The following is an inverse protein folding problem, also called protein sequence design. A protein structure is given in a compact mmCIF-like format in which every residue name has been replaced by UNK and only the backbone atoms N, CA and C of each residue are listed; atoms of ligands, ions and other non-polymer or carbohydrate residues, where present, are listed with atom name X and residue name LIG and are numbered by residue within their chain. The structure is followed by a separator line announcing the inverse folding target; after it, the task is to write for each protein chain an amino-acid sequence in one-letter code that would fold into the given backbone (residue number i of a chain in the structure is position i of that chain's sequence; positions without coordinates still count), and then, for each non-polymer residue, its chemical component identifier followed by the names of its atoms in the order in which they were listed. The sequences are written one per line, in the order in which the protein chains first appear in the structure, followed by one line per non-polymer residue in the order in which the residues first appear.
data_IF_420925241142
#
_entry.id   IF_420925241142
#
_cell.length_a   1.000
_cell.length_b   1.000
_cell.length_c   1.000
_cell.angle_alpha   90.00
_cell.angle_beta   90.00
_cell.angle_gamma   90.00
#
_symmetry.space_group_name_H-M   'P 1'
#
loop_
_entity.id
_entity.type
_entity.pdbx_description
1 polymer ?
#
# COMPACT_ATOMS: atom_id res chain seq x y z
N UNK A 1 -4.52 20.99 -39.71
CA UNK A 1 -5.04 22.09 -39.07
C UNK A 1 -6.20 22.12 -38.04
N UNK A 2 -5.85 20.19 -38.00
CA UNK A 2 -7.63 19.84 -37.22
C UNK A 2 -6.82 20.47 -35.50
N UNK A 3 -5.95 19.52 -35.15
CA UNK A 3 -5.60 19.49 -33.68
C UNK A 3 -5.58 20.79 -32.60
N UNK A 4 -6.42 21.76 -32.92
CA UNK A 4 -6.40 22.84 -32.34
C UNK A 4 -7.94 23.13 -31.60
N UNK A 5 -9.19 22.32 -32.47
CA UNK A 5 -10.48 22.44 -31.98
C UNK A 5 -10.55 21.30 -30.72
N UNK A 6 -9.83 20.61 -30.75
CA UNK A 6 -10.11 19.52 -29.71
C UNK A 6 -9.34 19.56 -28.02
N UNK A 7 -8.83 20.71 -27.80
CA UNK A 7 -8.38 21.06 -26.36
C UNK A 7 -9.05 21.71 -25.66
N UNK A 8 -10.32 22.23 -26.96
CA UNK A 8 -11.52 22.93 -26.23
C UNK A 8 -12.75 22.34 -25.47
N UNK A 9 -13.04 21.18 -26.05
CA UNK A 9 -14.24 19.89 -25.69
C UNK A 9 -14.09 18.90 -24.82
N UNK A 10 -12.55 19.02 -24.72
CA UNK A 10 -11.40 17.46 -24.68
C UNK A 10 -11.62 17.04 -23.01
N UNK A 11 -11.74 17.96 -22.35
CA UNK A 11 -11.75 18.05 -20.78
C UNK A 11 -13.06 17.76 -20.64
N UNK A 12 -14.38 18.54 -20.55
CA UNK A 12 -15.41 18.43 -20.41
C UNK A 12 -16.27 16.99 -20.89
N UNK A 13 -15.36 15.98 -21.64
CA UNK A 13 -16.49 14.81 -21.86
C UNK A 13 -15.67 13.84 -20.59
N UNK A 14 -14.49 13.45 -20.37
CA UNK A 14 -13.64 12.88 -19.34
C UNK A 14 -14.57 13.59 -18.02
N UNK A 15 -14.43 14.36 -18.19
CA UNK A 15 -15.36 14.90 -16.69
C UNK A 15 -16.91 14.71 -16.32
N UNK A 16 -17.37 14.89 -17.35
CA UNK A 16 -18.78 14.90 -17.42
C UNK A 16 -19.00 12.94 -17.50
N UNK A 17 -18.12 12.11 -17.79
CA UNK A 17 -17.66 10.81 -18.08
C UNK A 17 -17.83 10.29 -16.65
N UNK A 18 -16.85 10.78 -15.94
CA UNK A 18 -16.70 10.64 -14.60
C UNK A 18 -17.57 10.65 -13.17
N UNK A 19 -17.94 11.97 -13.24
CA UNK A 19 -19.17 12.91 -12.84
C UNK A 19 -20.29 11.53 -12.81
N UNK A 20 -20.77 11.09 -14.31
CA UNK A 20 -22.12 10.30 -14.30
C UNK A 20 -21.57 8.85 -14.07
N UNK A 21 -20.64 8.15 -14.17
CA UNK A 21 -20.19 7.27 -13.60
C UNK A 21 -20.33 7.50 -11.77
N UNK A 22 -20.15 8.14 -11.26
CA UNK A 22 -20.16 8.60 -9.90
C UNK A 22 -21.84 8.14 -9.39
N UNK A 23 -22.58 9.33 -10.42
CA UNK A 23 -24.15 9.32 -10.03
C UNK A 23 -24.38 8.01 -10.18
N UNK A 24 -24.07 7.32 -11.28
CA UNK A 24 -25.12 5.80 -11.75
C UNK A 24 -24.39 4.50 -10.95
N UNK A 25 -22.96 4.99 -10.03
CA UNK A 25 -22.67 4.14 -9.45
C UNK A 25 -23.66 4.05 -7.73
N UNK A 26 -23.89 5.43 -7.57
CA UNK A 26 -24.34 6.01 -6.04
C UNK A 26 -25.77 5.69 -6.34
N UNK A 27 -26.52 5.72 -7.38
CA UNK A 27 -28.42 5.15 -8.06
C UNK A 27 -27.88 4.00 -7.66
N UNK A 28 -27.14 2.89 -8.50
CA UNK A 28 -26.85 1.72 -8.19
C UNK A 28 -27.13 0.76 -6.84
N UNK A 29 -26.20 1.53 -6.09
CA UNK A 29 -25.75 1.14 -4.76
C UNK A 29 -27.05 1.63 -3.31
N UNK A 30 -27.68 2.91 -4.20
CA UNK A 30 -28.86 3.31 -3.51
C UNK A 30 -29.97 1.98 -3.86
N UNK A 31 -30.51 1.86 -4.62
CA UNK A 31 -31.33 0.49 -5.53
C UNK A 31 -31.38 -0.44 -4.51
N UNK A 32 -29.93 -1.26 -4.67
CA UNK A 32 -29.25 -2.37 -3.96
C UNK A 32 -29.74 -2.14 -2.57
N UNK A 33 -29.65 -1.25 -1.96
CA UNK A 33 -29.90 -0.97 -0.47
C UNK A 33 -31.50 -0.65 -0.36
N UNK A 34 -32.40 -0.48 -1.38
CA UNK A 34 -33.79 -0.48 -1.21
C UNK A 34 -33.85 -1.68 -1.34
N UNK A 35 -33.48 -2.73 -2.15
CA UNK A 35 -34.08 -3.89 -2.04
C UNK A 35 -33.77 -4.65 -1.13
N UNK A 36 -32.42 -4.40 -0.03
CA UNK A 36 -31.79 -5.41 0.66
C UNK A 36 -32.74 -5.17 1.92
N UNK A 37 -32.84 -3.62 2.05
CA UNK A 37 -33.72 -3.40 3.58
C UNK A 37 -34.28 -1.62 3.14
N UNK A 38 -35.55 -1.83 2.54
CA UNK A 38 -36.02 -0.23 2.09
C UNK A 38 -36.53 0.23 3.37
N UNK A 39 -36.29 0.27 4.99
CA UNK A 39 -36.63 0.71 5.89
C UNK A 39 -35.55 1.91 6.36
N UNK A 40 -34.47 0.94 5.91
CA UNK A 40 -33.01 1.37 6.75
C UNK A 40 -32.06 1.78 5.37
N UNK A 41 -32.51 2.15 3.90
CA UNK A 41 -31.62 2.40 3.01
C UNK A 41 -31.20 3.43 2.46
N UNK A 42 -31.94 4.79 3.25
CA UNK A 42 -32.04 5.85 3.25
C UNK A 42 -30.72 6.51 4.50
N UNK A 43 -31.23 5.95 5.69
CA UNK A 43 -30.23 6.42 6.49
C UNK A 43 -28.97 5.49 6.24
N UNK A 44 -28.70 4.49 5.62
CA UNK A 44 -27.59 3.83 5.11
C UNK A 44 -27.02 4.31 3.85
N UNK A 45 -27.63 4.87 3.29
CA UNK A 45 -26.94 6.26 2.30
C UNK A 45 -26.43 7.00 2.78
N UNK A 46 -26.93 7.40 3.33
CA UNK A 46 -26.41 8.61 4.39
C UNK A 46 -25.03 8.59 5.10
N UNK A 47 -24.95 7.19 5.59
CA UNK A 47 -23.81 7.13 6.27
C UNK A 47 -22.97 6.92 5.48
N UNK A 48 -23.10 5.95 4.32
CA UNK A 48 -22.11 6.20 3.48
C UNK A 48 -21.50 7.07 3.13
N UNK A 49 -22.43 8.08 2.81
CA UNK A 49 -22.11 9.58 2.24
C UNK A 49 -21.26 10.39 3.70
N UNK A 50 -21.66 10.40 4.50
CA UNK A 50 -21.16 11.39 5.33
C UNK A 50 -20.11 10.52 6.70
N UNK A 51 -20.37 9.31 6.81
CA UNK A 51 -19.82 8.47 7.11
C UNK A 51 -17.86 8.86 7.75
N UNK A 52 -17.19 9.49 7.16
CA UNK A 52 -15.75 10.10 7.30
C UNK A 52 -16.30 11.38 7.79
N UNK A 53 -17.49 12.03 8.00
CA UNK A 53 -17.39 13.63 9.14
C UNK A 53 -18.29 12.93 9.50
N UNK A 54 -18.98 11.77 10.00
CA UNK A 54 -20.40 11.67 11.33
C UNK A 54 -19.62 12.31 12.70
N UNK A 55 -18.16 11.75 12.97
CA UNK A 55 -17.45 11.86 14.33
C UNK A 55 -17.02 12.85 14.26
N UNK A 56 -17.18 14.30 13.68
CA UNK A 56 -15.94 15.40 13.71
C UNK A 56 -14.65 15.06 13.18
N UNK A 57 -13.54 15.41 13.87
CA UNK A 57 -12.36 15.77 13.62
C UNK A 57 -12.17 14.01 14.08
N UNK A 58 -12.46 13.22 14.77
CA UNK A 58 -12.35 11.90 15.16
C UNK A 58 -12.58 11.33 13.87
N UNK A 59 -13.53 11.43 13.33
CA UNK A 59 -14.19 10.50 12.03
C UNK A 59 -12.51 10.73 10.73
N UNK A 60 -12.26 12.27 10.54
CA UNK A 60 -11.48 12.38 9.69
C UNK A 60 -10.52 11.47 10.08
N UNK A 61 -9.64 11.81 11.54
CA UNK A 61 -8.41 11.17 11.56
C UNK A 61 -8.51 9.67 11.05
N UNK A 62 -9.54 9.25 11.73
CA UNK A 62 -9.75 7.71 11.06
C UNK A 62 -9.52 7.15 9.51
N UNK A 63 -10.08 8.39 9.08
CA UNK A 63 -9.95 8.16 7.57
C UNK A 63 -8.80 8.40 7.26
N UNK A 64 -7.86 9.08 7.54
CA UNK A 64 -6.23 9.28 7.28
C UNK A 64 -5.47 8.28 7.62
N UNK A 65 -5.65 7.12 9.18
CA UNK A 65 -5.50 6.06 9.45
C UNK A 65 -5.73 5.25 7.96
N UNK A 66 -6.82 4.66 8.03
CA UNK A 66 -6.60 4.15 7.12
C UNK A 66 -6.93 3.66 5.56
N UNK A 67 -6.13 5.50 5.22
CA UNK A 67 -5.90 5.53 3.77
C UNK A 67 -4.47 5.54 4.07
N UNK A 68 -3.37 5.44 5.00
CA UNK A 68 -1.77 5.51 5.20
C UNK A 68 -1.83 3.94 4.68
N UNK A 69 -2.08 3.11 4.87
CA UNK A 69 -1.52 1.52 4.31
C UNK A 69 -1.91 1.53 2.74
N UNK A 70 -3.17 2.06 2.48
CA UNK A 70 -3.66 2.22 0.88
C UNK A 70 -3.07 2.80 0.33
N UNK A 71 -2.52 4.42 0.48
CA UNK A 71 -1.63 4.95 -0.07
C UNK A 71 -0.21 4.62 -0.26
N UNK A 72 0.74 3.88 0.82
CA UNK A 72 1.60 3.17 0.49
C UNK A 72 1.87 2.11 -0.47
N UNK A 73 0.30 1.06 -0.15
CA UNK A 73 0.29 0.12 -0.88
C UNK A 73 0.18 0.84 -2.66
N UNK A 74 -0.57 1.78 -2.60
CA UNK A 74 -0.56 2.86 -4.18
C UNK A 74 0.60 2.55 -4.61
N UNK A 75 1.60 3.43 -3.81
CA UNK A 75 3.09 4.23 -3.84
C UNK A 75 3.88 2.87 -4.29
N UNK A 76 3.44 2.02 -3.82
CA UNK A 76 4.63 0.31 -3.89
C UNK A 76 3.98 -0.36 -5.80
N UNK A 77 3.02 0.00 -5.46
CA UNK A 77 2.28 -0.95 -7.28
C UNK A 77 3.07 0.63 -8.33
N UNK A 78 2.58 1.81 -7.95
CA UNK A 78 3.02 2.66 -8.92
C UNK A 78 4.90 2.73 -9.26
N UNK A 79 5.24 2.26 -7.86
CA UNK A 79 6.92 2.53 -7.94
C UNK A 79 7.32 1.34 -9.29
N UNK A 80 6.74 0.04 -8.75
CA UNK A 80 7.35 -1.07 -9.75
C UNK A 80 6.95 -1.06 -11.01
N UNK A 81 5.48 -0.56 -11.62
CA UNK A 81 4.90 0.12 -12.83
C UNK A 81 5.94 0.62 -13.92
N UNK A 82 7.06 1.75 -12.62
CA UNK A 82 7.87 2.26 -13.53
C UNK A 82 9.35 1.48 -14.50
N UNK A 83 9.60 0.25 -13.73
CA UNK A 83 9.98 -0.92 -14.46
C UNK A 83 9.02 -1.28 -14.96
N UNK A 84 8.47 -0.81 -15.63
CA UNK A 84 7.27 -2.17 -16.19
C UNK A 84 6.87 -3.35 -15.69
N UNK A 85 7.13 -3.39 -14.53
CA UNK A 85 6.53 -4.37 -13.82
C UNK A 85 5.01 -4.66 -13.21
N UNK A 86 4.24 -5.42 -13.60
CA UNK A 86 2.87 -5.16 -12.88
C UNK A 86 2.84 -6.37 -11.77
N UNK A 87 3.25 -4.87 -11.01
CA UNK A 87 3.43 -5.63 -9.15
C UNK A 87 1.88 -6.08 -8.60
N UNK A 88 1.27 -6.88 -8.74
CA UNK A 88 -0.09 -7.22 -7.91
C UNK A 88 0.41 -8.46 -6.35
N UNK A 89 1.44 -7.99 -5.94
CA UNK A 89 2.40 -8.71 -5.25
C UNK A 89 2.33 -8.40 -4.04
N UNK A 90 1.88 -6.83 -3.97
CA UNK A 90 1.92 -6.03 -3.13
C UNK A 90 1.30 -6.40 -1.26
N UNK A 91 0.19 -7.39 -1.65
CA UNK A 91 -1.11 -7.76 -0.33
C UNK A 91 -0.05 -8.66 0.29
N UNK A 92 0.82 -9.56 -0.06
CA UNK A 92 1.81 -10.52 0.10
C UNK A 92 3.06 -9.70 0.80
N UNK A 93 3.47 -8.75 0.12
CA UNK A 93 4.67 -7.68 0.65
C UNK A 93 4.16 -7.39 1.79
N UNK A 94 2.58 -6.55 1.87
CA UNK A 94 2.19 -6.09 3.51
C UNK A 94 2.32 -7.06 4.55
N UNK A 95 1.78 -8.18 3.73
CA UNK A 95 1.37 -8.74 4.69
C UNK A 95 3.02 -9.46 6.15
N UNK A 96 3.58 -9.81 4.68
CA UNK A 96 5.55 -10.34 5.08
C UNK A 96 6.27 -8.98 5.82
N UNK A 97 5.96 -7.86 5.79
CA UNK A 97 6.09 -6.60 5.89
C UNK A 97 5.60 -6.65 7.25
N UNK A 98 4.40 -6.30 7.58
CA UNK A 98 3.51 -6.07 8.86
C UNK A 98 3.79 -7.09 9.97
N UNK A 99 3.88 -8.50 9.50
CA UNK A 99 4.87 -9.90 10.45
C UNK A 99 6.10 -9.47 10.67
N UNK A 100 7.05 -8.70 9.70
CA UNK A 100 8.18 -8.36 10.80
C UNK A 100 7.96 -7.17 11.89
N UNK A 101 7.12 -5.89 12.12
CA UNK A 101 6.92 -5.46 12.66
C UNK A 101 6.29 -5.88 14.14
N UNK A 102 5.07 -7.04 13.42
CA UNK A 102 4.40 -7.57 15.07
C UNK A 102 5.45 -8.31 15.75
N UNK A 103 6.20 -8.69 14.78
CA UNK A 103 7.29 -9.64 15.18
C UNK A 103 8.11 -9.45 16.48
N UNK A 104 8.84 -7.96 15.64
CA UNK A 104 9.67 -7.21 17.29
C UNK A 104 9.11 -6.47 17.90
N UNK A 105 7.80 -5.80 17.55
CA UNK A 105 6.70 -5.57 18.53
C UNK A 105 6.24 -6.40 19.67
N UNK A 106 6.32 -7.58 19.49
CA UNK A 106 5.57 -9.13 20.60
C UNK A 106 7.26 -9.41 21.18
N UNK A 107 8.14 -9.17 20.49
CA UNK A 107 9.34 -10.17 20.86
C UNK A 107 10.15 -8.97 21.91
N UNK A 108 10.46 -7.92 21.17
CA UNK A 108 11.42 -6.94 21.68
C UNK A 108 10.96 -6.32 22.52
N UNK A 109 10.28 -6.49 23.70
CA UNK A 109 9.54 -5.78 24.51
C UNK A 109 10.92 -4.60 25.35
N UNK A 110 12.17 -5.16 25.22
CA UNK A 110 13.00 -4.03 25.86
C UNK A 110 13.55 -2.80 25.27
N UNK A 111 13.54 -2.20 23.76
CA UNK A 111 13.87 -1.42 23.33
C UNK A 111 13.42 -0.08 23.45
N UNK A 112 12.60 -0.05 24.98
CA UNK A 112 11.92 1.17 25.10
C UNK A 112 11.49 2.14 24.19
N UNK A 113 12.38 3.61 24.03
CA UNK A 113 11.23 4.48 22.70
C UNK A 113 12.43 4.48 21.63
N UNK A 114 13.18 3.71 21.29
CA UNK A 114 13.43 3.04 19.76
C UNK A 114 12.35 1.57 18.87
N UNK A 115 11.68 1.49 20.07
CA UNK A 115 11.12 0.30 19.53
C UNK A 115 10.47 -0.02 18.24
N UNK A 116 9.52 1.12 18.24
CA UNK A 116 8.95 1.70 16.62
C UNK A 116 9.45 1.74 15.28
N UNK A 117 11.07 2.30 15.90
CA UNK A 117 11.46 2.32 14.39
C UNK A 117 12.81 1.27 13.92
N UNK A 118 12.20 0.05 15.23
CA UNK A 118 12.83 -1.23 14.94
C UNK A 118 11.95 -2.00 14.37
N UNK A 119 10.50 -1.87 14.63
CA UNK A 119 9.60 -2.43 14.24
C UNK A 119 9.50 -1.77 12.61
N UNK A 120 9.89 -0.90 12.92
CA UNK A 120 9.48 -0.36 11.61
C UNK A 120 10.67 -0.80 9.82
N UNK A 121 11.89 -0.96 10.40
CA UNK A 121 13.07 -1.29 9.82
C UNK A 121 12.84 -2.86 9.77
N UNK A 122 12.01 -3.65 10.76
CA UNK A 122 11.87 -4.97 10.36
C UNK A 122 10.92 -5.15 9.21
N UNK A 123 9.94 -4.45 9.24
CA UNK A 123 9.02 -4.35 8.31
C UNK A 123 9.58 -4.12 6.52
N UNK A 124 10.00 -2.93 6.55
CA UNK A 124 10.83 -2.44 5.27
C UNK A 124 11.68 -3.92 4.91
N UNK A 125 12.42 -4.16 6.00
CA UNK A 125 13.15 -5.78 5.41
C UNK A 125 12.85 -6.86 5.08
N UNK A 126 11.37 -6.88 5.49
CA UNK A 126 10.90 -8.15 5.35
C UNK A 126 10.26 -7.83 3.98
N UNK A 127 9.24 -6.80 4.26
CA UNK A 127 8.79 -6.18 2.71
C UNK A 127 9.49 -6.67 1.73
N UNK A 128 10.73 -5.94 1.54
CA UNK A 128 11.73 -6.00 0.50
C UNK A 128 12.01 -7.26 0.23
N UNK A 129 12.52 -8.15 1.04
CA UNK A 129 13.42 -9.21 1.25
C UNK A 129 11.81 -10.09 0.13
N UNK A 130 10.74 -10.35 0.62
CA UNK A 130 9.71 -11.08 -0.18
C UNK A 130 9.38 -10.53 -1.43
N UNK A 131 9.62 -8.80 -1.60
CA UNK A 131 9.32 -8.32 -3.41
C UNK A 131 10.39 -8.98 -3.53
N UNK A 132 11.55 -8.99 -3.18
CA UNK A 132 13.17 -9.70 -4.21
C UNK A 132 12.16 -10.88 -4.97
N UNK A 133 11.79 -11.66 -4.42
CA UNK A 133 11.33 -13.36 -5.00
C UNK A 133 10.67 -13.29 -6.13
N UNK A 134 9.39 -12.79 -6.64
CA UNK A 134 8.89 -12.83 -7.36
C UNK A 134 9.16 -11.59 -8.70
N UNK A 135 10.64 -10.61 -8.16
CA UNK A 135 11.49 -9.59 -8.90
C UNK A 135 12.69 -11.02 -9.46
N UNK A 136 13.42 -11.60 -8.66
CA UNK A 136 14.23 -12.83 -8.78
C UNK A 136 13.66 -13.75 -10.20
N UNK A 137 12.60 -14.32 -9.96
CA UNK A 137 11.64 -15.68 -11.08
C UNK A 137 11.50 -14.71 -11.87
N UNK A 138 11.07 -13.36 -12.00
CA UNK A 138 11.14 -12.66 -13.42
C UNK A 138 12.66 -12.48 -13.87
N UNK A 139 13.20 -11.82 -13.37
CA UNK A 139 14.97 -11.33 -13.79
C UNK A 139 15.50 -12.54 -14.70
N UNK A 140 15.78 -14.12 -13.41
CA UNK A 140 16.76 -14.84 -14.03
C UNK A 140 15.67 -15.95 -14.89
N UNK A 141 14.18 -16.22 -14.91
CA UNK A 141 13.72 -17.28 -15.11
C UNK A 141 12.31 -16.63 -16.18
N UNK A 142 12.32 -15.02 -16.49
CA UNK A 142 11.48 -15.03 -16.89
C UNK A 142 10.01 -15.46 -16.68
N UNK A 143 9.85 -15.64 -15.54
CA UNK A 143 8.52 -15.86 -15.16
C UNK A 143 7.34 -14.76 -15.43
N UNK A 144 6.17 -14.99 -15.75
CA UNK A 144 4.87 -14.25 -15.25
C UNK A 144 5.42 -13.65 -14.13
N UNK A 145 5.46 -12.11 -14.05
CA UNK A 145 5.28 -11.27 -12.54
C UNK A 145 4.50 -11.41 -12.14
N UNK A 146 2.92 -11.42 -12.73
CA UNK A 146 2.12 -11.18 -11.88
C UNK A 146 1.27 -12.76 -11.76
N UNK A 147 1.32 -13.78 -12.10
CA UNK A 147 1.42 -15.13 -12.00
C UNK A 147 2.11 -15.37 -10.71
N UNK A 148 3.50 -15.13 -10.85
CA UNK A 148 4.34 -15.32 -9.44
C UNK A 148 4.01 -14.43 -8.03
N UNK A 149 3.88 -13.10 -8.52
CA UNK A 149 3.04 -11.90 -7.09
C UNK A 149 2.00 -12.57 -6.87
N UNK A 150 0.74 -12.94 -7.47
CA UNK A 150 -0.45 -13.62 -7.00
C UNK A 150 -0.06 -14.83 -5.79
N UNK A 151 0.65 -15.62 -6.48
CA UNK A 151 0.91 -16.70 -5.66
C UNK A 151 1.76 -16.70 -4.47
N UNK A 152 2.84 -16.16 -4.57
CA UNK A 152 3.53 -15.03 -3.33
C UNK A 152 2.76 -14.29 -2.37
N UNK A 153 1.39 -13.71 -3.01
CA UNK A 153 0.41 -13.06 -1.82
C UNK A 153 -0.20 -14.59 -1.23
N UNK A 154 -0.57 -15.78 -1.49
CA UNK A 154 -1.39 -16.83 -0.42
C UNK A 154 0.17 -17.42 0.08
N UNK A 155 1.08 -17.28 -0.26
CA UNK A 155 1.98 -18.43 0.13
C UNK A 155 2.28 -17.15 1.88
N UNK A 156 2.82 -15.83 0.83
CA UNK A 156 2.70 -15.00 2.33
C UNK A 156 1.94 -15.16 3.65
N UNK A 157 0.69 -15.04 3.03
CA UNK A 157 -0.81 -15.17 3.95
C UNK A 157 -0.52 -15.74 4.72
N UNK A 158 -0.14 -17.48 4.18
CA UNK A 158 -0.38 -18.73 4.79
C UNK A 158 0.87 -18.94 5.43
N UNK A 159 2.20 -18.45 4.70
CA UNK A 159 3.70 -19.04 5.89
C UNK A 159 3.39 -17.79 6.67
N UNK A 160 2.77 -16.46 7.38
CA UNK A 160 2.51 -15.78 8.14
C UNK A 160 1.77 -16.66 9.06
N UNK A 161 0.26 -16.92 8.63
CA UNK A 161 -0.30 -17.21 9.65
C UNK A 161 0.23 -18.33 10.35
N UNK A 162 0.44 -19.40 9.94
CA UNK A 162 1.30 -20.43 9.45
C UNK A 162 2.13 -20.61 11.12
N UNK A 163 3.38 -19.29 10.53
CA UNK A 163 4.16 -19.09 11.67
C UNK A 163 3.92 -18.35 12.77
N UNK A 164 2.68 -17.43 12.64
CA UNK A 164 2.36 -17.15 13.80
C UNK A 164 1.19 -17.85 15.04
N UNK A 165 0.49 -18.87 14.46
CA UNK A 165 0.29 -19.89 15.51
C UNK A 165 1.15 -20.93 15.66
N UNK A 166 2.40 -21.46 14.82
CA UNK A 166 3.23 -22.28 15.59
C UNK A 166 3.62 -21.95 16.85
N UNK A 167 4.06 -20.63 16.77
CA UNK A 167 4.82 -20.00 18.11
C UNK A 167 3.73 -19.25 18.87
N UNK A 168 4.23 -19.83 20.01
CA UNK A 168 3.42 -19.93 21.34
C UNK A 168 3.30 -18.05 21.75
N UNK A 169 4.43 -17.26 21.86
CA UNK A 169 4.48 -16.48 22.46
C UNK A 169 3.32 -15.36 21.66
N UNK A 170 3.46 -15.32 20.17
CA UNK A 170 2.98 -14.45 19.28
C UNK A 170 1.30 -15.09 19.08
N UNK A 171 1.13 -16.09 19.37
CA UNK A 171 -0.56 -16.57 19.33
C UNK A 171 -1.34 -16.56 20.93
N UNK A 172 -2.96 -16.26 20.88
CA UNK A 172 -3.83 -15.76 21.67
C UNK A 172 -4.22 -17.11 21.47
N UNK A 173 -4.04 -18.24 21.87
CA UNK A 173 -4.76 -19.06 21.35
C UNK A 173 -6.38 -19.14 21.92
N UNK A 174 -7.32 -17.95 23.11
CA UNK A 174 -8.25 -17.84 23.53
C UNK A 174 -9.50 -16.93 22.21
N UNK A 175 -8.32 -16.19 21.63
CA UNK A 175 -8.58 -15.06 21.33
C UNK A 175 -8.40 -15.15 19.32
N UNK A 176 -7.93 -16.52 19.04
CA UNK A 176 -7.15 -16.97 17.40
C UNK A 176 -6.81 -15.99 17.04
N UNK A 177 -6.08 -14.80 17.83
CA UNK A 177 -5.63 -13.83 16.85
C UNK A 177 -3.82 -13.81 17.70
N UNK A 178 -3.38 -12.78 16.73
CA UNK A 178 -1.95 -12.61 17.31
C UNK A 178 -1.68 -11.89 19.24
N UNK A 179 -0.84 -11.84 19.43
CA UNK A 179 -0.57 -11.30 20.89
C UNK A 179 -0.68 -9.93 20.36
N UNK A 180 -1.47 -9.10 21.40
CA UNK A 180 -1.12 -7.36 20.91
C UNK A 180 0.17 -6.79 20.89
N UNK A 181 0.52 -6.11 20.69
CA UNK A 181 2.24 -5.38 20.11
C UNK A 181 2.52 -4.52 21.02
N UNK A 182 3.62 -3.91 21.64
CA UNK A 182 3.82 -3.35 23.24
C UNK A 182 3.65 -2.28 22.53
N UNK A 183 3.28 -1.32 23.42
CA UNK A 183 2.58 0.13 23.50
C UNK A 183 4.08 1.03 22.58
N UNK A 184 5.09 0.53 23.04
CA UNK A 184 6.24 1.65 22.67
C UNK A 184 6.50 1.17 21.18
N UNK A 185 6.14 -0.06 20.92
CA UNK A 185 6.29 -0.37 18.92
C UNK A 185 5.09 0.16 18.28
N UNK A 186 4.13 1.09 19.02
CA UNK A 186 3.09 1.44 18.14
C UNK A 186 4.18 2.76 17.55
N UNK A 187 3.73 3.30 16.15
CA UNK A 187 4.27 4.38 15.46
C UNK A 187 3.78 5.64 16.63
N UNK A 188 4.46 6.76 17.07
CA UNK A 188 3.87 7.93 18.13
C UNK A 188 3.05 8.85 17.30
N UNK A 189 1.90 9.24 17.98
CA UNK A 189 0.62 10.16 17.19
C UNK A 189 1.67 11.44 16.56
N UNK A 190 2.74 11.74 16.96
CA UNK A 190 3.54 12.88 16.38
C UNK A 190 2.58 14.34 16.51
N UNK A 191 2.02 14.90 17.44
CA UNK A 191 0.65 15.82 17.74
C UNK A 191 -0.34 15.80 16.75
N UNK A 192 -0.73 14.69 16.09
CA UNK A 192 -1.90 14.31 15.47
C UNK A 192 -3.45 14.69 15.85
N UNK A 193 -2.65 13.43 17.66
CA UNK A 193 -3.48 13.66 18.60
C UNK A 193 -4.61 14.45 19.08
N UNK A 194 -3.79 15.84 18.46
CA UNK A 194 -4.20 17.44 19.22
C UNK A 194 -5.30 17.92 17.89
N UNK A 195 -4.71 17.00 16.71
CA UNK A 195 -5.65 17.93 15.61
C UNK A 195 -6.89 17.14 15.83
N UNK A 196 -6.48 15.19 15.78
CA UNK A 196 -8.18 14.63 15.63
C UNK A 196 -7.53 13.90 17.06
N UNK A 197 -8.27 14.35 18.11
CA UNK A 197 -8.67 13.91 19.19
C UNK A 197 -9.82 12.83 19.51
N UNK A 198 -9.19 11.71 20.06
CA UNK A 198 -10.12 10.50 19.70
C UNK A 198 -9.97 9.45 18.75
N UNK A 199 -9.04 9.90 17.72
CA UNK A 199 -8.53 9.04 16.74
C UNK A 199 -7.35 7.82 16.61
N UNK A 200 -7.38 7.04 15.89
CA UNK A 200 -6.41 5.88 15.80
C UNK A 200 -5.05 6.46 15.33
N UNK A 201 -5.53 7.75 14.39
CA UNK A 201 -4.18 8.36 13.92
C UNK A 201 -3.05 8.72 14.50
N UNK A 202 -1.93 8.06 13.37
CA UNK A 202 -0.66 8.35 14.51
C UNK A 202 0.52 8.63 13.21
N UNK A 203 1.76 8.85 13.46
CA UNK A 203 2.73 9.64 12.54
C UNK A 203 2.63 8.44 11.89
N UNK A 204 2.29 7.66 11.11
CA UNK A 204 3.02 6.60 9.69
C UNK A 204 1.99 7.61 8.32
N UNK A 205 1.14 8.54 9.05
CA UNK A 205 0.43 8.99 7.51
C UNK A 205 1.29 10.31 7.66
N UNK A 206 1.97 11.06 8.59
CA UNK A 206 3.27 11.71 8.12
C UNK A 206 4.22 11.40 7.22
N UNK A 207 5.09 10.12 7.91
CA UNK A 207 6.06 9.44 7.36
C UNK A 207 6.03 9.16 6.04
N UNK A 208 4.10 8.45 6.06
CA UNK A 208 3.72 7.65 4.34
C UNK A 208 3.79 9.10 3.58
N UNK A 209 3.79 10.63 3.61
CA UNK A 209 3.72 11.77 3.08
C UNK A 209 5.48 11.86 2.52
N UNK A 210 5.92 11.76 3.60
CA UNK A 210 7.69 12.03 3.98
C UNK A 210 8.10 11.16 2.76
N UNK A 211 7.79 9.60 2.20
CA UNK A 211 8.13 8.63 1.51
C UNK A 211 7.32 8.68 0.28
N UNK A 212 6.42 9.55 0.35
CA UNK A 212 5.58 9.80 -1.36
C UNK A 212 6.64 11.29 -1.91
N UNK A 213 7.52 11.82 -1.25
CA UNK A 213 8.09 13.07 -1.35
C UNK A 213 9.79 12.43 -2.13
N UNK A 214 9.84 11.20 -1.35
CA UNK A 214 11.07 10.77 -1.04
C UNK A 214 11.42 9.66 -2.55
N UNK A 215 10.47 8.87 -3.05
CA UNK A 215 9.52 8.47 -4.03
C UNK A 215 9.71 9.18 -5.09
N UNK A 216 9.17 10.88 -5.19
CA UNK A 216 9.10 11.45 -6.41
C UNK A 216 10.51 11.98 -6.73
N UNK A 217 11.33 12.44 -5.56
CA UNK A 217 12.41 12.47 -5.70
C UNK A 217 13.45 11.61 -6.44
N UNK A 218 13.49 10.61 -5.70
CA UNK A 218 14.06 9.01 -6.26
C UNK A 218 13.44 8.81 -7.85
N UNK A 219 12.62 8.96 -8.51
CA UNK A 219 12.34 8.86 -9.54
C UNK A 219 12.64 10.07 -10.35
N UNK A 220 11.97 11.42 -10.44
CA UNK A 220 11.96 12.35 -11.00
C UNK A 220 13.80 12.73 -11.16
N UNK A 221 14.45 12.69 -10.11
CA UNK A 221 15.56 13.31 -10.01
C UNK A 221 16.97 12.66 -9.91
N UNK A 222 17.22 11.41 -9.84
CA UNK A 222 18.20 10.44 -9.94
C UNK A 222 18.49 9.61 -10.69
N UNK A 223 19.63 9.59 -11.23
CA UNK A 223 20.21 8.21 -12.52
C UNK A 223 19.25 7.07 -12.67
N UNK A 224 19.29 6.66 -11.28
CA UNK A 224 18.42 5.72 -10.70
C UNK A 224 17.08 5.07 -11.18
N UNK A 225 16.38 6.14 -10.42
CA UNK A 225 15.15 6.46 -11.63
C UNK A 225 14.98 6.69 -12.91
N UNK A 226 15.95 7.12 -13.84
CA UNK A 226 16.01 7.46 -14.63
C UNK A 226 16.02 5.97 -15.86
N UNK A 227 17.04 5.18 -14.90
CA UNK A 227 17.53 4.08 -15.01
C UNK A 227 16.10 2.70 -15.18
N UNK A 228 15.16 2.82 -14.22
CA UNK A 228 14.19 2.31 -14.36
C UNK A 228 13.19 2.21 -15.31
N UNK A 229 12.64 3.63 -15.38
CA UNK A 229 12.05 4.02 -16.41
C UNK A 229 12.52 4.09 -18.05
N UNK A 230 13.89 3.96 -17.86
CA UNK A 230 14.13 2.90 -19.14
C UNK A 230 13.90 1.78 -19.27
N UNK A 231 14.48 0.94 -18.47
CA UNK A 231 14.27 -0.57 -18.61
C UNK A 231 12.09 -0.44 -18.82
N UNK A 232 11.67 -0.08 -17.94
CA UNK A 232 10.11 -0.06 -18.48
C UNK A 232 9.41 0.14 -19.67
N UNK A 233 10.22 1.41 -20.58
CA UNK A 233 10.03 1.72 -21.55
C UNK A 233 10.32 0.39 -22.81
N UNK A 234 11.50 0.43 -23.02
CA UNK A 234 11.84 -1.04 -23.36
C UNK A 234 13.66 -1.39 -22.93
N UNK A 235 13.57 -2.69 -22.80
CA UNK A 235 14.61 -3.80 -22.11
C UNK A 235 15.73 -4.08 -23.01
N UNK A 236 15.39 -4.44 -24.30
CA UNK A 236 16.20 -4.71 -24.75
C UNK A 236 17.46 -2.98 -25.57
N UNK A 237 16.59 -1.98 -25.21
CA UNK A 237 17.20 -0.81 -25.40
C UNK A 237 18.27 -0.69 -24.08
N UNK A 238 17.62 -0.56 -23.19
CA UNK A 238 18.39 -0.47 -22.15
C UNK A 238 19.38 -1.28 -21.78
N UNK A 239 19.35 -2.53 -22.15
CA UNK A 239 21.02 -3.26 -22.04
C UNK A 239 21.37 -3.11 -23.03
N UNK A 240 21.17 -2.32 -24.46
CA UNK A 240 22.26 -1.88 -25.34
C UNK A 240 22.85 -0.35 -24.47
N UNK A 241 21.83 0.04 -23.75
CA UNK A 241 22.46 1.33 -23.21
C UNK A 241 24.03 1.10 -21.81
N UNK A 242 23.81 -0.21 -21.85
CA UNK A 242 24.60 -0.38 -20.63
C UNK A 242 23.90 -0.78 -19.59
N UNK A 243 22.50 -0.73 -19.24
CA UNK A 243 21.49 -0.76 -17.78
C UNK A 243 21.64 -2.21 -17.47
N UNK A 244 21.72 -2.24 -16.76
CA UNK A 244 21.65 -3.81 -16.04
C UNK A 244 20.08 -4.10 -15.94
N UNK A 245 19.16 -5.06 -16.79
CA UNK A 245 18.03 -5.04 -16.73
C UNK A 245 17.50 -5.70 -15.60
N UNK A 246 18.29 -6.46 -15.33
CA UNK A 246 17.91 -8.11 -14.58
C UNK A 246 17.80 -7.21 -12.77
N UNK A 247 18.91 -6.60 -12.63
CA UNK A 247 19.19 -5.78 -10.62
C UNK A 247 17.98 -4.69 -10.87
N UNK A 248 17.45 -3.91 -12.57
CA UNK A 248 16.39 -2.82 -12.29
C UNK A 248 15.00 -3.38 -12.01
N UNK A 249 15.11 -5.08 -12.29
CA UNK A 249 13.59 -5.57 -12.06
C UNK A 249 13.69 -6.21 -10.54
N UNK A 250 14.83 -6.99 -10.14
CA UNK A 250 14.87 -7.04 -8.72
C UNK A 250 14.58 -5.97 -7.65
N UNK A 251 15.47 -5.11 -7.77
CA UNK A 251 15.76 -4.09 -7.09
C UNK A 251 14.64 -3.13 -7.29
N UNK A 252 13.41 -3.09 -8.23
CA UNK A 252 12.34 -2.26 -8.30
C UNK A 252 11.02 -2.96 -7.22
N UNK A 253 11.08 -4.46 -7.60
CA UNK A 253 10.50 -5.29 -6.83
C UNK A 253 10.63 -5.19 -5.18
N UNK A 254 12.12 -4.94 -4.89
CA UNK A 254 12.62 -4.90 -3.55
C UNK A 254 12.18 -3.64 -3.10
N UNK A 255 12.30 -2.71 -3.69
CA UNK A 255 12.23 -0.88 -3.07
C UNK A 255 10.23 -1.28 -3.21
N UNK A 256 9.36 -1.52 -4.16
CA UNK A 256 7.78 -1.73 -3.88
C UNK A 256 7.92 -3.10 -2.80
N UNK A 257 8.21 -3.76 -2.50
CA UNK A 257 8.12 -4.44 -1.31
C UNK A 257 8.21 -3.58 0.17
N UNK A 258 9.56 -3.12 0.20
CA UNK A 258 9.74 -2.19 1.35
C UNK A 258 9.11 -0.92 1.88
N UNK A 259 8.04 -0.38 0.30
CA UNK A 259 7.00 0.80 0.66
C UNK A 259 5.76 0.29 1.29
N UNK A 260 5.78 -1.54 0.62
CA UNK A 260 4.06 -2.07 1.01
C UNK A 260 3.97 -2.24 2.40
#
# INVERSE_FOLDING_TARGET
MEDKRQRGQGSLLPLLSSISAIFVGLLIGFLVLLCSNASQALPGFGAILTGALTHGMKGVGQVFYYATPIMMTGLSVGFAFQSGLFNIGTPGQFIVGGFGACYVGIMMKSLGGVHWIVALLASILLGALWGCVPGILKAFFNVNEVIAAIMMNYIGMYGVNWIVKSYKPMFNNLRNESNPVAATANIPKMGLDKLFPGSSVNGGFLIGIVFIILIYLLLNKTTFGYELKAVGHNRDASKYAGINEKKSIIVSMAIAGAIA
#
